data_IF_727566119787
#
_entry.id   IF_727566119787
#
_cell.length_a   1.000
_cell.length_b   1.000
_cell.length_c   1.000
_cell.angle_alpha   90.00
_cell.angle_beta   90.00
_cell.angle_gamma   90.00
#
_symmetry.space_group_name_H-M   'P 1'
#
loop_
_entity.id
_entity.type
_entity.pdbx_description
1 polymer ?
#
# COMPACT_ATOMS: atom_id res chain seq x y z
N UNK A 1 18.02 -1.96 10.41
CA UNK A 1 16.54 -1.31 9.81
C UNK A 1 16.03 0.09 10.77
N UNK A 2 15.97 0.92 10.02
CA UNK A 2 14.88 1.93 9.94
C UNK A 2 13.52 2.10 9.83
N UNK A 3 12.61 1.23 10.73
CA UNK A 3 11.28 1.10 10.09
C UNK A 3 10.33 2.86 9.85
N UNK A 4 10.84 3.63 10.33
CA UNK A 4 10.49 4.80 10.20
C UNK A 4 10.45 6.01 8.63
N UNK A 5 12.01 5.24 8.01
CA UNK A 5 12.36 6.07 6.93
C UNK A 5 11.71 5.14 6.09
N UNK A 6 10.85 6.22 5.10
CA UNK A 6 10.41 5.83 3.82
C UNK A 6 11.16 6.13 2.90
N UNK A 7 10.79 4.60 1.87
CA UNK A 7 11.88 5.04 0.10
C UNK A 7 11.08 5.08 -0.82
N UNK A 8 11.09 6.08 -1.53
CA UNK A 8 10.77 6.64 -3.16
C UNK A 8 11.72 6.24 -3.87
N UNK A 9 11.40 5.32 -4.67
CA UNK A 9 12.42 4.29 -5.85
C UNK A 9 11.92 5.69 -6.92
N UNK A 10 13.05 6.52 -7.79
CA UNK A 10 13.10 7.43 -8.47
C UNK A 10 14.02 7.18 -10.03
N UNK A 11 12.91 6.34 -10.72
CA UNK A 11 13.80 5.65 -11.93
C UNK A 11 13.47 6.32 -13.41
N UNK A 12 14.05 6.21 -14.61
CA UNK A 12 14.34 6.09 -16.04
C UNK A 12 13.52 4.37 -15.99
N UNK A 13 13.24 3.44 -15.00
CA UNK A 13 12.95 2.38 -15.60
C UNK A 13 11.83 1.50 -15.50
N UNK A 14 10.99 0.98 -15.89
CA UNK A 14 9.23 1.03 -15.51
C UNK A 14 9.62 -0.87 -15.64
N UNK A 15 10.06 -1.74 -15.57
CA UNK A 15 10.21 -3.00 -15.52
C UNK A 15 10.14 -3.76 -14.78
N UNK A 16 8.76 -5.23 -14.88
CA UNK A 16 8.29 -5.53 -13.53
C UNK A 16 9.09 -5.85 -12.45
N UNK A 17 10.51 -6.24 -12.82
CA UNK A 17 11.35 -6.96 -12.26
C UNK A 17 11.59 -6.07 -11.14
N UNK A 18 11.75 -4.95 -11.30
CA UNK A 18 12.35 -3.56 -10.86
C UNK A 18 11.63 -3.27 -9.83
N UNK A 19 10.39 -3.53 -10.19
CA UNK A 19 8.93 -2.24 -9.66
C UNK A 19 8.70 -3.64 -8.09
N UNK A 20 8.51 -4.65 -9.02
CA UNK A 20 8.24 -6.32 -7.58
C UNK A 20 9.35 -6.00 -6.53
N UNK A 21 10.60 -5.91 -6.96
CA UNK A 21 12.08 -5.90 -6.13
C UNK A 21 11.53 -5.19 -4.91
N UNK A 22 11.52 -3.44 -5.78
CA UNK A 22 11.33 -2.96 -4.90
C UNK A 22 10.06 -2.54 -3.78
N UNK A 23 9.44 -3.21 -4.17
CA UNK A 23 7.83 -3.11 -3.56
C UNK A 23 8.04 -4.39 -2.01
N UNK A 24 9.03 -5.74 -2.57
CA UNK A 24 9.34 -6.49 -1.94
C UNK A 24 9.82 -5.90 -0.53
N UNK A 25 11.16 -4.89 -1.18
CA UNK A 25 11.88 -4.71 0.07
C UNK A 25 11.70 -3.91 0.84
N UNK A 26 10.32 -3.62 0.30
CA UNK A 26 9.52 -1.94 1.32
C UNK A 26 9.42 -0.54 0.71
N UNK A 27 10.12 -0.66 -0.44
CA UNK A 27 9.88 0.56 -1.24
C UNK A 27 8.27 1.18 -0.99
N UNK A 28 8.09 2.48 -0.82
CA UNK A 28 6.66 3.15 -0.51
C UNK A 28 6.63 4.31 -1.44
N UNK A 29 7.17 4.31 -2.80
CA UNK A 29 6.79 4.69 -3.90
C UNK A 29 7.45 4.00 -5.25
N UNK A 30 7.06 4.24 -6.14
CA UNK A 30 8.24 4.12 -7.57
C UNK A 30 8.13 5.08 -8.58
N UNK A 31 8.57 6.15 -8.93
CA UNK A 31 7.91 6.81 -9.69
C UNK A 31 9.25 7.51 -10.48
N UNK A 32 8.69 7.18 -12.17
CA UNK A 32 9.46 7.68 -13.21
C UNK A 32 10.02 8.84 -13.22
N UNK A 33 11.46 9.29 -13.23
CA UNK A 33 11.80 10.14 -13.85
C UNK A 33 11.12 10.77 -14.96
N UNK A 34 11.51 12.59 -14.98
CA UNK A 34 10.60 13.40 -15.89
C UNK A 34 9.31 14.02 -14.96
N UNK A 35 8.97 13.35 -13.66
CA UNK A 35 7.70 13.99 -12.98
C UNK A 35 8.29 15.62 -12.86
N UNK A 36 6.61 16.46 -12.66
CA UNK A 36 7.30 18.08 -11.81
C UNK A 36 7.70 17.91 -10.67
N UNK A 37 8.30 19.30 -10.16
CA UNK A 37 8.89 19.42 -9.27
C UNK A 37 7.41 19.44 -7.94
N UNK A 38 6.23 19.58 -8.66
CA UNK A 38 5.02 19.38 -7.72
C UNK A 38 4.62 18.00 -7.30
N UNK A 39 4.54 17.36 -8.44
CA UNK A 39 4.05 15.86 -8.14
C UNK A 39 5.03 14.98 -7.22
N UNK A 40 6.50 15.28 -7.13
CA UNK A 40 7.62 15.00 -6.71
C UNK A 40 7.17 15.46 -5.42
N UNK A 41 7.02 16.41 -4.85
CA UNK A 41 6.54 16.89 -3.41
C UNK A 41 5.34 16.62 -3.25
N UNK A 42 4.07 15.90 -3.60
CA UNK A 42 3.16 15.33 -3.56
C UNK A 42 3.15 13.98 -2.93
N UNK A 43 4.35 13.17 -4.07
CA UNK A 43 4.35 11.66 -3.91
C UNK A 43 5.68 11.72 -2.19
N UNK A 44 6.31 12.43 -1.94
CA UNK A 44 7.05 13.00 -0.82
C UNK A 44 5.96 12.90 0.34
N UNK A 45 5.00 13.93 -0.08
CA UNK A 45 4.34 13.80 1.31
C UNK A 45 3.16 12.78 1.77
N UNK A 46 2.75 12.49 0.31
CA UNK A 46 1.94 10.98 0.93
C UNK A 46 2.60 9.67 1.61
N UNK A 47 3.69 9.44 0.85
CA UNK A 47 4.59 8.71 1.45
C UNK A 47 4.85 8.70 2.92
N UNK A 48 5.43 10.26 3.54
CA UNK A 48 5.35 10.49 4.74
C UNK A 48 4.28 10.30 5.74
N UNK A 49 2.64 10.19 5.08
CA UNK A 49 1.55 10.36 5.77
C UNK A 49 1.24 8.77 5.67
N UNK A 50 2.50 7.53 5.51
CA UNK A 50 2.10 6.20 5.47
C UNK A 50 1.33 6.01 3.87
N UNK A 51 0.86 6.96 2.63
CA UNK A 51 0.80 5.94 1.78
C UNK A 51 1.51 5.49 0.56
N UNK A 52 1.39 5.04 -0.19
CA UNK A 52 1.91 5.04 -1.37
C UNK A 52 1.80 5.80 -2.43
N UNK A 53 2.74 6.30 -3.65
CA UNK A 53 2.74 6.81 -4.57
C UNK A 53 3.07 6.32 -5.82
N UNK A 54 2.39 5.97 -6.87
CA UNK A 54 3.05 5.13 -7.68
C UNK A 54 2.56 5.84 -9.37
N UNK A 55 2.80 6.49 -9.92
CA UNK A 55 2.87 6.72 -11.65
C UNK A 55 1.85 5.66 -12.20
N UNK A 56 0.90 6.33 -12.63
CA UNK A 56 -0.38 5.75 -13.61
C UNK A 56 0.42 4.51 -14.31
N UNK A 57 1.24 4.76 -15.38
CA UNK A 57 2.02 4.10 -16.02
C UNK A 57 2.50 2.46 -15.34
N UNK A 58 2.89 3.04 -14.14
CA UNK A 58 3.42 1.47 -12.91
C UNK A 58 2.26 1.03 -12.47
N UNK A 59 1.49 1.90 -11.99
CA UNK A 59 0.30 1.48 -11.22
C UNK A 59 -0.37 -0.03 -11.92
N UNK A 60 -0.96 0.03 -13.49
CA UNK A 60 -1.46 -0.82 -14.39
C UNK A 60 -0.29 -2.60 -13.85
N UNK A 61 0.93 -2.09 -13.97
CA UNK A 61 1.77 -3.23 -13.26
C UNK A 61 1.70 -3.50 -12.53
N UNK A 62 2.07 -2.51 -11.82
CA UNK A 62 1.15 -3.11 -10.04
C UNK A 62 0.11 -4.49 -9.70
N UNK A 63 -1.32 -3.91 -10.39
CA UNK A 63 -2.34 -4.68 -10.07
C UNK A 63 -1.89 -5.74 -11.25
N UNK A 64 -1.00 -6.28 -12.21
CA UNK A 64 -0.64 -7.71 -12.23
C UNK A 64 -0.08 -8.15 -11.65
N UNK A 65 1.04 -7.65 -10.87
CA UNK A 65 1.87 -8.22 -9.70
C UNK A 65 0.82 -8.64 -8.78
N UNK A 66 -0.20 -7.72 -8.10
CA UNK A 66 -1.12 -8.64 -7.29
C UNK A 66 -1.55 -9.84 -8.13
N UNK A 67 -2.29 -10.20 -9.04
CA UNK A 67 -3.04 -11.19 -9.21
C UNK A 67 -1.73 -12.09 -9.36
N UNK A 68 -0.53 -11.67 -9.63
CA UNK A 68 0.49 -13.25 -9.24
C UNK A 68 0.80 -13.42 -7.84
N UNK A 69 0.87 -12.36 -7.47
CA UNK A 69 0.64 -12.84 -6.15
C UNK A 69 0.00 -13.26 -5.29
N UNK A 70 -1.44 -13.51 -5.45
CA UNK A 70 -2.04 -13.78 -4.94
C UNK A 70 -2.35 -15.30 -5.01
N UNK A 71 -1.47 -15.88 -5.91
CA UNK A 71 -1.08 -16.98 -6.68
C UNK A 71 0.21 -17.54 -6.19
N UNK A 72 0.86 -17.00 -5.82
CA UNK A 72 2.33 -17.45 -5.50
C UNK A 72 2.47 -17.64 -4.09
N UNK A 73 3.43 -18.27 -3.73
CA UNK A 73 4.15 -18.64 -2.24
C UNK A 73 4.63 -17.32 -1.61
N UNK A 74 4.76 -16.23 -1.75
CA UNK A 74 5.01 -14.79 -1.71
C UNK A 74 3.91 -14.22 -0.63
N UNK A 75 4.99 -14.31 0.35
CA UNK A 75 3.12 -13.51 1.36
C UNK A 75 4.11 -12.72 2.21
N UNK A 76 3.51 -11.50 2.76
CA UNK A 76 4.01 -10.33 3.32
C UNK A 76 4.27 -11.20 5.31
N UNK A 77 4.93 -11.29 5.69
CA UNK A 77 5.02 -11.09 7.44
C UNK A 77 4.41 -10.10 8.04
N UNK A 78 3.42 -10.43 8.76
CA UNK A 78 2.76 -9.87 9.37
C UNK A 78 2.33 -10.10 11.23
N UNK A 79 2.69 -9.34 11.46
CA UNK A 79 2.29 -9.64 13.43
C UNK A 79 1.11 -10.17 13.55
N UNK A 80 1.48 -11.68 13.93
CA UNK A 80 0.50 -12.70 14.02
C UNK A 80 -0.98 -11.97 14.87
N UNK A 81 -0.28 -12.31 16.08
CA UNK A 81 -0.87 -11.54 17.51
C UNK A 81 -2.01 -9.99 16.65
N UNK A 82 -1.52 -8.92 16.79
CA UNK A 82 -1.65 -8.11 15.68
C UNK A 82 -3.07 -8.30 15.15
N UNK A 83 -2.66 -8.75 14.23
CA UNK A 83 -3.35 -9.25 13.12
C UNK A 83 -4.97 -10.22 13.94
N UNK A 84 -4.92 -10.76 15.12
CA UNK A 84 -6.00 -11.58 15.89
C UNK A 84 -6.87 -10.03 16.65
N UNK A 85 -6.29 -8.91 16.66
CA UNK A 85 -6.54 -8.17 17.20
C UNK A 85 -7.54 -7.08 16.14
N UNK A 86 -7.33 -6.99 14.46
CA UNK A 86 -8.36 -6.72 13.85
C UNK A 86 -9.97 -6.32 13.91
N UNK A 87 -10.37 -5.42 13.62
CA UNK A 87 -11.81 -5.09 14.33
C UNK A 87 -12.54 -5.28 12.85
N UNK A 88 -13.58 -5.48 12.71
CA UNK A 88 -14.86 -5.54 11.66
C UNK A 88 -14.65 -4.32 10.90
N UNK A 89 -14.30 -2.86 11.81
CA UNK A 89 -14.60 -1.96 10.53
C UNK A 89 -12.78 -1.92 10.08
N UNK A 90 -12.12 -2.55 10.71
CA UNK A 90 -10.56 -2.38 10.24
C UNK A 90 -10.17 -3.30 8.85
N UNK A 91 -11.34 -4.43 8.98
CA UNK A 91 -11.14 -4.81 7.83
C UNK A 91 -11.99 -4.87 6.85
N UNK A 92 -12.50 -4.10 6.87
CA UNK A 92 -13.52 -3.02 5.99
C UNK A 92 -12.46 -2.17 4.91
N UNK A 93 -11.88 -1.61 5.97
CA UNK A 93 -10.83 -0.45 5.07
C UNK A 93 -9.36 -1.54 4.57
N UNK A 94 -9.28 -3.05 5.19
CA UNK A 94 -8.04 -3.36 4.24
C UNK A 94 -8.93 -3.71 3.23
N UNK A 95 -9.55 -4.47 3.29
CA UNK A 95 -10.54 -5.02 2.01
C UNK A 95 -10.35 -3.66 1.03
N UNK A 96 -10.87 -3.22 1.01
CA UNK A 96 -10.86 -2.41 -0.06
C UNK A 96 -9.74 -1.35 -0.47
N UNK A 97 -8.55 -1.04 0.89
CA UNK A 97 -7.28 -1.11 0.47
C UNK A 97 -6.47 -2.06 -0.75
N UNK A 98 -6.93 -3.89 -0.54
CA UNK A 98 -6.68 -5.05 -1.17
C UNK A 98 -7.41 -4.91 -3.24
N UNK A 99 -8.67 -3.57 -3.03
CA UNK A 99 -9.33 -3.33 -4.45
C UNK A 99 -8.58 -2.53 -4.70
N UNK A 100 -7.72 -1.62 -4.20
CA UNK A 100 -6.74 -0.43 -4.99
C UNK A 100 -7.41 0.70 -4.66
N UNK A 101 -8.39 1.12 -3.63
CA UNK A 101 -9.21 2.20 -4.00
C UNK A 101 -7.87 2.73 -3.24
N UNK A 102 -8.69 4.06 -3.48
CA UNK A 102 -7.69 5.64 -2.41
C UNK A 102 -8.59 5.87 -1.17
N UNK A 103 -8.10 7.00 -0.11
CA UNK A 103 -8.41 6.98 0.51
C UNK A 103 -10.13 7.96 0.81
N UNK A 104 -10.16 8.57 -0.50
CA UNK A 104 -11.13 9.21 -0.90
C UNK A 104 -11.94 8.24 -1.23
N UNK A 105 -12.00 7.28 -1.96
CA UNK A 105 -12.98 6.49 -2.41
C UNK A 105 -13.39 5.37 -1.48
N UNK A 106 -12.51 4.83 -0.53
CA UNK A 106 -12.67 4.20 0.57
C UNK A 106 -13.90 5.17 1.73
N UNK A 107 -13.67 6.11 1.52
CA UNK A 107 -14.23 6.81 2.56
C UNK A 107 -15.39 7.26 1.84
N UNK A 108 -16.26 7.05 0.63
CA UNK A 108 -17.04 6.76 -0.38
C UNK A 108 -17.80 5.63 0.37
N UNK A 109 -17.28 4.82 -0.77
CA UNK A 109 -17.75 3.15 -0.02
C UNK A 109 -17.85 3.18 1.06
N UNK A 110 -17.07 3.54 2.00
CA UNK A 110 -17.40 2.70 3.84
C UNK A 110 -18.50 3.97 4.60
N UNK A 111 -18.77 5.25 3.78
CA UNK A 111 -19.25 6.65 4.47
C UNK A 111 -18.94 6.66 6.06
N UNK A 112 -17.54 7.29 5.59
CA UNK A 112 -16.20 7.48 6.78
C UNK A 112 -15.91 8.80 5.88
N UNK A 113 -15.49 9.47 6.89
CA UNK A 113 -14.17 10.23 6.31
C UNK A 113 -13.05 10.26 6.08
N UNK A 114 -12.47 11.41 5.15
CA UNK A 114 -10.94 10.34 4.68
C UNK A 114 -10.19 10.51 6.17
N UNK A 115 -10.14 11.52 6.98
CA UNK A 115 -9.81 11.24 8.16
C UNK A 115 -10.14 10.43 9.47
N UNK A 116 -11.52 9.72 9.14
CA UNK A 116 -10.74 8.27 9.66
C UNK A 116 -10.25 7.42 8.85
N UNK A 117 -10.73 7.17 7.81
CA UNK A 117 -9.89 6.48 6.70
C UNK A 117 -8.71 6.00 7.23
N UNK A 118 -7.73 7.32 7.14
CA UNK A 118 -5.96 7.74 7.61
C UNK A 118 -6.29 7.02 9.45
N UNK A 119 -6.71 7.10 10.18
CA UNK A 119 -6.47 7.16 11.53
C UNK A 119 -7.00 5.18 11.54
N UNK A 120 -7.43 5.14 10.74
CA UNK A 120 -7.98 2.95 10.26
C UNK A 120 -6.85 2.94 9.60
N UNK A 121 -6.10 3.27 8.85
CA UNK A 121 -4.89 2.90 8.58
C UNK A 121 -3.66 2.86 9.16
N UNK A 122 -3.31 3.83 10.20
CA UNK A 122 -2.70 3.70 10.83
C UNK A 122 -2.57 2.82 11.69
N UNK A 123 -3.69 2.80 12.84
CA UNK A 123 -3.92 1.53 13.29
C UNK A 123 -3.53 0.21 12.95
N UNK A 124 -4.26 -0.41 11.53
CA UNK A 124 -3.65 -1.37 10.88
C UNK A 124 -2.47 -1.40 10.53
N UNK A 125 -1.51 -0.75 10.13
CA UNK A 125 -0.29 -0.86 10.26
C UNK A 125 0.26 -1.00 11.04
N UNK A 126 0.02 -0.18 12.62
CA UNK A 126 0.74 -0.58 13.77
C UNK A 126 0.59 -2.23 14.55
N UNK A 127 -0.83 -2.11 14.29
CA UNK A 127 -1.03 -3.86 14.67
C UNK A 127 -0.45 -5.02 13.99
N UNK A 128 -0.29 -4.60 12.24
CA UNK A 128 0.40 -6.12 10.99
C UNK A 128 2.18 -5.67 11.57
N UNK A 129 2.33 -4.63 12.20
CA UNK A 129 3.88 -3.97 12.03
C UNK A 129 4.42 -4.11 10.31
N UNK A 130 3.29 -3.67 9.70
CA UNK A 130 3.95 -3.36 7.94
C UNK A 130 3.92 -1.74 8.15
N UNK A 131 4.94 -1.83 6.98
CA UNK A 131 5.95 -0.43 6.73
C UNK A 131 5.15 1.24 5.99
N UNK A 132 3.66 0.23 5.06
CA UNK A 132 3.27 1.08 4.40
C UNK A 132 1.61 0.48 3.90
N UNK A 133 0.98 1.24 3.22
CA UNK A 133 -0.02 0.59 1.94
C UNK A 133 0.50 -0.05 1.43
N UNK A 134 1.28 0.12 0.99
CA UNK A 134 1.75 -1.20 -0.78
C UNK A 134 1.52 -2.83 0.16
N UNK A 135 2.18 -2.00 1.26
CA UNK A 135 2.44 -3.95 2.08
C UNK A 135 1.24 -4.56 2.52
N UNK A 136 0.06 -3.68 2.58
CA UNK A 136 -1.15 -3.93 3.52
C UNK A 136 -1.81 -4.01 2.64
N UNK A 137 -1.55 -3.48 1.12
CA UNK A 137 -2.56 -3.87 -0.30
C UNK A 137 -2.40 -5.22 -0.55
N UNK A 138 -0.96 -5.83 -1.12
CA UNK A 138 -0.03 -7.11 -0.72
C UNK A 138 -0.77 -8.11 0.11
N UNK A 139 -0.83 -8.20 1.28
CA UNK A 139 -1.24 -9.02 2.27
C UNK A 139 -2.81 -9.03 2.21
N UNK A 140 -3.70 -8.19 2.20
CA UNK A 140 -5.23 -7.77 1.67
C UNK A 140 -5.19 -8.90 0.74
N UNK A 141 -5.00 -8.81 -0.11
CA UNK A 141 -4.90 -9.25 -1.36
C UNK A 141 -5.25 -11.27 -1.12
N UNK A 142 -4.21 -11.39 -0.68
CA UNK A 142 -3.69 -12.77 0.31
C UNK A 142 -4.59 -13.27 1.40
N UNK A 143 -5.39 -12.38 1.89
CA UNK A 143 -5.73 -12.75 3.71
C UNK A 143 -7.13 -12.28 3.49
N UNK A 144 -7.58 -10.76 2.90
CA UNK A 144 -8.81 -10.63 3.66
C UNK A 144 -10.03 -11.10 2.89
N UNK A 145 -10.96 -11.52 3.88
CA UNK A 145 -11.95 -12.20 3.35
C UNK A 145 -12.65 -11.43 2.10
N UNK A 146 -13.51 -12.92 1.23
CA UNK A 146 -14.38 -12.62 -0.08
C UNK A 146 -15.65 -11.71 0.49
N UNK A 147 -16.17 -11.12 0.18
CA UNK A 147 -17.46 -10.69 -0.14
C UNK A 147 -18.46 -10.68 -1.37
#
# INVERSE_FOLDING_TARGET
>A
SYPHIKIIILTTFDDDDFIFSALKYGASGYILKGVSPTELHDAITTVYNGGSMINPNIAAKVVKLFSKMAQSDFEIDVDKEGAALITDAEWRVIYQVGRGLSNKEISQELFLSEGTVRNHLSHILSKLNLRDRTQLAIWAVQNAPRK
#
